data_IF_164023552776
#
_entry.id   IF_164023552776
#
_cell.length_a   1.000
_cell.length_b   1.000
_cell.length_c   1.000
_cell.angle_alpha   90.00
_cell.angle_beta   90.00
_cell.angle_gamma   90.00
#
_symmetry.space_group_name_H-M   'P 1'
#
loop_
_entity.id
_entity.type
_entity.pdbx_description
1 polymer ?
#
# COMPACT_ATOMS: atom_id res chain seq x y z
N UNK A 1 -5.13 19.03 21.77
CA UNK A 1 -3.46 20.14 22.05
C UNK A 1 -2.86 20.25 20.43
N UNK A 2 -2.52 21.59 20.14
CA UNK A 2 -1.69 21.90 18.67
C UNK A 2 -0.21 21.64 18.97
N UNK A 3 0.32 20.49 18.03
CA UNK A 3 1.84 19.94 18.59
C UNK A 3 2.66 21.00 17.85
N UNK A 4 2.15 21.89 16.75
CA UNK A 4 3.07 22.67 15.72
C UNK A 4 2.27 23.30 14.96
N UNK A 5 2.36 24.26 14.25
CA UNK A 5 1.88 24.93 13.36
C UNK A 5 1.86 24.67 11.36
N UNK A 6 0.70 25.18 11.21
CA UNK A 6 0.23 24.65 9.54
C UNK A 6 1.88 25.57 8.70
N UNK A 7 2.62 25.74 8.93
CA UNK A 7 3.76 26.07 7.94
C UNK A 7 4.75 25.13 8.06
N UNK A 8 4.89 24.36 9.24
CA UNK A 8 5.24 22.96 8.95
C UNK A 8 4.56 22.16 8.42
N UNK A 9 3.32 21.90 8.71
CA UNK A 9 2.63 21.19 7.88
C UNK A 9 2.82 21.37 5.57
N UNK A 10 3.04 22.18 5.62
CA UNK A 10 3.39 22.77 4.08
C UNK A 10 4.62 22.09 4.06
N UNK A 11 5.66 22.53 4.71
CA UNK A 11 7.08 21.65 4.78
C UNK A 11 7.52 20.28 4.71
N UNK A 12 6.08 19.82 5.10
CA UNK A 12 6.78 18.45 5.03
C UNK A 12 5.52 18.06 3.79
N UNK A 13 4.09 18.63 3.18
CA UNK A 13 4.10 18.61 1.86
C UNK A 13 4.84 19.02 0.66
N UNK A 14 5.60 20.03 1.14
CA UNK A 14 7.17 20.40 -0.17
C UNK A 14 7.70 19.13 -0.28
N UNK A 15 8.06 18.37 0.82
CA UNK A 15 9.38 17.36 0.75
C UNK A 15 8.37 15.83 0.68
N UNK A 16 7.10 16.05 0.88
CA UNK A 16 6.14 14.66 0.02
C UNK A 16 6.40 14.72 -1.06
N UNK A 17 6.40 16.12 -1.96
CA UNK A 17 5.63 15.85 -3.21
C UNK A 17 7.71 16.15 -3.82
N UNK A 18 8.43 15.61 -3.23
CA UNK A 18 10.05 15.03 -3.60
C UNK A 18 9.93 13.87 -3.48
N UNK A 19 9.29 13.21 -2.85
CA UNK A 19 9.72 11.25 -3.04
C UNK A 19 9.64 10.65 -4.06
N UNK A 20 10.25 9.76 -4.13
CA UNK A 20 10.04 8.80 -5.44
C UNK A 20 8.44 7.81 -5.32
N UNK A 21 8.75 7.49 -6.31
CA UNK A 21 7.54 6.30 -6.38
C UNK A 21 7.43 4.99 -6.45
N UNK A 22 8.69 4.74 -7.16
CA UNK A 22 8.60 3.16 -6.96
C UNK A 22 10.20 2.73 -6.83
N UNK A 23 10.65 1.89 -6.94
CA UNK A 23 12.06 1.86 -6.93
C UNK A 23 12.18 -0.05 -8.14
N UNK A 24 13.12 0.09 -8.15
CA UNK A 24 14.01 -1.31 -8.85
C UNK A 24 14.88 -2.08 -8.14
N UNK A 25 14.83 -3.45 -7.57
CA UNK A 25 15.69 -3.85 -6.87
C UNK A 25 16.37 -4.81 -7.36
N UNK A 26 17.47 -5.03 -8.16
CA UNK A 26 18.40 -6.01 -8.75
C UNK A 26 17.74 -5.95 -9.78
N UNK A 27 17.17 -5.52 -10.62
CA UNK A 27 16.40 -5.54 -12.20
C UNK A 27 15.36 -6.50 -12.02
N UNK A 28 14.82 -7.26 -11.04
CA UNK A 28 13.97 -7.91 -10.93
C UNK A 28 12.75 -7.96 -9.85
N UNK A 29 12.94 -7.20 -9.33
CA UNK A 29 11.57 -6.61 -8.07
C UNK A 29 11.53 -5.11 -8.91
N UNK A 30 9.93 -4.82 -8.92
CA UNK A 30 9.79 -4.12 -8.65
C UNK A 30 8.43 -3.06 -7.87
N UNK A 31 9.04 -2.14 -7.17
CA UNK A 31 8.57 -1.61 -5.81
C UNK A 31 7.40 -0.42 -6.38
N UNK A 32 6.54 -0.36 -5.71
CA UNK A 32 5.35 0.40 -5.45
C UNK A 32 4.62 0.55 -4.24
N UNK A 33 4.00 1.64 -3.94
CA UNK A 33 3.00 1.93 -2.76
C UNK A 33 1.60 1.12 -3.02
N UNK A 34 1.27 1.60 -4.46
CA UNK A 34 -0.48 1.00 -4.62
C UNK A 34 -0.47 -0.07 -5.59
N UNK A 35 0.22 0.39 -6.73
CA UNK A 35 0.15 -0.79 -8.00
C UNK A 35 0.42 -0.40 -8.79
N UNK A 36 -0.57 -0.74 -10.40
CA UNK A 36 0.00 -0.79 -11.61
C UNK A 36 -1.08 0.23 -12.16
N UNK A 37 -0.45 1.15 -13.33
CA UNK A 37 -1.63 1.81 -14.35
C UNK A 37 -2.14 1.63 -15.38
N UNK A 38 -2.75 1.41 -16.20
CA UNK A 38 -3.58 1.54 -17.44
C UNK A 38 -2.96 2.00 -18.62
N UNK A 39 -2.27 3.24 -18.29
CA UNK A 39 -1.40 3.97 -18.73
C UNK A 39 0.10 3.66 -18.76
N UNK A 40 0.33 2.87 -17.73
CA UNK A 40 1.97 2.47 -17.58
C UNK A 40 2.69 1.34 -18.82
N UNK A 41 2.94 2.06 -19.85
CA UNK A 41 3.11 1.45 -21.51
C UNK A 41 4.90 1.02 -20.77
N UNK A 42 5.43 1.63 -20.24
CA UNK A 42 7.05 2.13 -20.26
C UNK A 42 7.74 2.43 -19.04
N UNK A 43 8.43 1.97 -18.28
CA UNK A 43 9.05 2.49 -17.00
C UNK A 43 9.36 3.18 -17.09
N UNK A 44 10.18 3.71 -18.49
CA UNK A 44 10.56 5.74 -18.66
C UNK A 44 9.46 6.69 -18.65
N UNK A 45 8.01 6.43 -18.66
CA UNK A 45 7.01 7.03 -18.40
C UNK A 45 7.49 7.72 -16.82
N UNK A 46 7.84 6.84 -15.98
CA UNK A 46 7.98 6.88 -14.31
C UNK A 46 8.80 7.70 -14.34
N UNK A 47 9.78 7.32 -14.60
CA UNK A 47 11.35 8.49 -14.76
C UNK A 47 10.92 9.89 -14.89
N UNK A 48 9.99 10.07 -16.20
CA UNK A 48 9.93 11.74 -16.54
C UNK A 48 8.73 11.77 -15.83
N UNK A 49 8.07 11.85 -14.77
CA UNK A 49 7.42 12.08 -13.91
C UNK A 49 8.26 13.66 -13.53
N UNK A 50 7.89 14.92 -13.32
CA UNK A 50 8.17 15.86 -12.73
C UNK A 50 8.18 15.99 -11.52
N UNK A 51 9.02 16.23 -10.66
CA UNK A 51 8.83 16.93 -9.41
C UNK A 51 9.56 17.94 -8.86
N UNK A 52 9.24 18.57 -7.91
CA UNK A 52 7.88 18.37 -7.09
C UNK A 52 6.46 18.38 -8.19
N UNK A 53 6.13 17.55 -7.19
CA UNK A 53 4.14 16.81 -7.86
C UNK A 53 3.43 16.66 -6.86
N UNK A 54 2.16 17.25 -6.73
CA UNK A 54 0.82 16.88 -6.28
C UNK A 54 0.58 15.46 -6.56
N UNK A 55 -0.33 14.81 -6.19
CA UNK A 55 -0.89 13.57 -6.69
C UNK A 55 -1.89 14.10 -7.33
N UNK A 56 -2.14 13.84 -8.47
CA UNK A 56 -3.50 14.11 -9.17
C UNK A 56 -4.67 13.47 -8.53
N UNK A 57 -5.69 13.47 -9.00
CA UNK A 57 -6.54 12.85 -8.94
C UNK A 57 -7.23 11.48 -9.96
N UNK A 58 -6.52 11.51 -10.94
CA UNK A 58 -6.20 10.05 -11.92
C UNK A 58 -5.46 9.79 -12.97
N UNK A 59 -4.94 9.52 -13.43
CA UNK A 59 -3.84 8.62 -14.22
C UNK A 59 -2.39 8.09 -13.73
N UNK A 60 -1.67 7.92 -14.46
CA UNK A 60 -0.17 7.35 -14.23
C UNK A 60 -0.05 7.20 -12.68
N UNK A 61 0.45 8.59 -12.02
CA UNK A 61 1.31 9.02 -10.96
C UNK A 61 -0.26 8.52 -9.51
N UNK A 62 -1.50 8.90 -9.63
CA UNK A 62 -2.62 8.63 -8.75
C UNK A 62 -2.52 6.84 -8.66
N UNK A 63 -2.63 6.18 -9.94
CA UNK A 63 -2.38 4.44 -10.32
C UNK A 63 -1.34 3.99 -9.18
N UNK A 64 -0.26 4.56 -9.43
CA UNK A 64 0.96 3.71 -8.84
C UNK A 64 1.00 4.06 -7.62
N UNK A 65 0.15 5.04 -6.65
CA UNK A 65 -0.39 5.27 -5.42
C UNK A 65 -1.38 4.36 -4.83
N UNK A 66 -2.54 4.30 -5.71
CA UNK A 66 -3.81 4.03 -5.34
C UNK A 66 -4.58 2.90 -5.71
N UNK A 67 -3.81 2.15 -6.94
CA UNK A 67 -4.34 1.11 -7.51
C UNK A 67 -4.62 -0.49 -6.69
N UNK A 68 -5.16 -1.53 -6.35
CA UNK A 68 -5.22 -2.39 -5.97
C UNK A 68 -5.37 -3.46 -7.00
N UNK A 69 -4.46 -4.79 -6.67
CA UNK A 69 -4.69 -6.04 -6.93
C UNK A 69 -5.79 -6.95 -6.70
N UNK A 70 -6.74 -7.41 -7.42
CA UNK A 70 -7.98 -8.29 -7.36
C UNK A 70 -7.63 -9.34 -7.93
N UNK A 71 -7.73 -10.58 -6.85
CA UNK A 71 -8.02 -11.68 -7.59
C UNK A 71 -8.98 -12.47 -8.60
N UNK A 72 -10.11 -11.96 -8.52
CA UNK A 72 -11.34 -11.93 -9.23
C UNK A 72 -11.73 -11.36 -10.25
N UNK A 73 -10.84 -10.57 -10.82
CA UNK A 73 -10.53 -9.34 -11.90
C UNK A 73 -10.00 -10.02 -12.93
N UNK A 74 -10.76 -10.35 -13.97
CA UNK A 74 -9.33 -10.26 -15.13
C UNK A 74 -9.53 -9.12 -15.73
N UNK A 75 -7.88 -8.45 -16.19
CA UNK A 75 -7.83 -7.18 -16.69
C UNK A 75 -7.73 -5.82 -15.24
N UNK A 76 -8.38 -4.93 -15.57
CA UNK A 76 -8.57 -3.80 -14.96
C UNK A 76 -10.39 -3.89 -14.85
N UNK A 77 -10.71 -3.32 -13.36
CA UNK A 77 -11.34 -3.35 -12.59
C UNK A 77 -11.77 -1.42 -12.03
N UNK A 78 -13.33 -1.68 -11.74
CA UNK A 78 -13.49 -0.58 -10.66
C UNK A 78 -13.01 -0.60 -9.27
N UNK A 79 -12.07 0.05 -8.38
CA UNK A 79 -11.32 0.33 -7.44
C UNK A 79 -13.06 0.79 -6.52
N UNK A 80 -13.55 0.32 -5.54
CA UNK A 80 -14.28 0.11 -4.57
C UNK A 80 -13.71 1.52 -3.49
N UNK A 81 -12.61 1.87 -3.22
CA UNK A 81 -11.92 3.28 -2.81
C UNK A 81 -12.67 4.07 -3.42
N UNK A 82 -13.25 4.30 -4.59
CA UNK A 82 -13.86 5.03 -5.88
C UNK A 82 -12.54 6.22 -5.81
N UNK A 83 -11.71 5.87 -6.36
CA UNK A 83 -9.90 6.43 -6.67
C UNK A 83 -9.34 5.46 -7.47
N UNK A 84 -8.68 5.39 -9.00
CA UNK A 84 -8.05 4.06 -9.52
C UNK A 84 -8.30 3.55 -9.85
N UNK A 85 -7.97 1.95 -10.43
CA UNK A 85 -8.62 1.06 -11.00
C UNK A 85 -8.17 -0.43 -9.87
N UNK A 86 -8.70 -1.52 -9.98
CA UNK A 86 -8.40 -2.80 -9.66
C UNK A 86 -7.83 -3.13 -10.50
N UNK A 87 -6.71 -4.28 -10.50
CA UNK A 87 -5.82 -4.93 -11.37
C UNK A 87 -5.96 -6.62 -11.41
N UNK A 88 -5.92 -7.61 -12.18
CA UNK A 88 -5.72 -8.64 -12.27
C UNK A 88 -4.41 -9.27 -11.90
N UNK A 89 -4.34 -10.63 -11.63
CA UNK A 89 -2.97 -11.26 -11.89
C UNK A 89 -2.69 -11.54 -13.11
N UNK A 90 -3.48 -11.51 -13.98
CA UNK A 90 -3.23 -11.54 -15.33
C UNK A 90 -2.50 -10.31 -16.00
N UNK A 91 -2.82 -8.93 -15.74
CA UNK A 91 -2.24 -7.75 -15.74
C UNK A 91 -0.71 -7.64 -15.15
N UNK A 92 -0.61 -7.90 -14.18
CA UNK A 92 0.97 -7.84 -13.31
C UNK A 92 1.56 -9.44 -13.78
N UNK A 93 1.00 -10.27 -14.10
CA UNK A 93 2.01 -11.01 -15.47
C UNK A 93 2.50 -10.49 -16.52
N UNK A 94 1.22 -9.94 -16.95
CA UNK A 94 1.87 -9.49 -18.27
C UNK A 94 2.85 -8.07 -18.37
N UNK A 95 2.81 -7.34 -16.87
CA UNK A 95 3.61 -6.73 -16.83
C UNK A 95 5.19 -6.94 -16.37
N UNK A 96 4.96 -7.88 -15.82
CA UNK A 96 6.76 -8.17 -15.26
C UNK A 96 7.35 -9.24 -16.24
N UNK A 97 6.19 -9.93 -16.79
CA UNK A 97 7.06 -10.78 -18.74
C UNK A 97 7.70 -9.25 -19.26
N UNK A 98 6.90 -8.79 -19.31
CA UNK A 98 7.08 -7.75 -20.35
C UNK A 98 8.27 -6.66 -20.19
N UNK A 99 8.48 -6.37 -18.71
CA UNK A 99 9.65 -5.69 -17.99
C UNK A 99 10.77 -6.78 -17.38
N UNK A 100 11.14 -7.86 -17.98
CA UNK A 100 12.08 -9.08 -17.29
C UNK A 100 11.90 -9.09 -15.33
N UNK A 101 10.37 -8.62 -15.02
CA UNK A 101 10.58 -8.84 -13.58
C UNK A 101 10.24 -10.34 -12.79
N UNK A 102 10.25 -10.24 -11.88
CA UNK A 102 10.30 -11.32 -11.30
C UNK A 102 8.73 -11.01 -10.39
N UNK A 103 8.87 -10.14 -9.40
CA UNK A 103 7.73 -9.70 -8.72
C UNK A 103 7.05 -8.47 -8.41
N UNK A 104 6.07 -8.19 -8.57
CA UNK A 104 6.01 -6.57 -7.67
C UNK A 104 5.78 -6.99 -6.51
N UNK A 105 6.10 -5.66 -5.82
CA UNK A 105 5.90 -5.52 -4.49
C UNK A 105 5.37 -4.27 -3.84
N UNK A 106 4.27 -4.65 -3.16
CA UNK A 106 3.53 -3.16 -2.85
C UNK A 106 2.82 -3.04 -1.57
N UNK A 107 2.51 -1.87 -0.66
CA UNK A 107 1.77 -1.97 0.27
C UNK A 107 0.35 -1.41 0.42
N UNK A 108 -0.16 -0.10 0.92
CA UNK A 108 -1.50 0.45 0.53
C UNK A 108 -2.83 -0.54 1.45
N UNK A 109 -2.21 -1.75 1.18
CA UNK A 109 -3.64 -2.68 1.43
C UNK A 109 -3.48 -3.64 2.94
N UNK A 110 -3.96 -3.83 4.24
CA UNK A 110 -4.44 -3.93 5.21
C UNK A 110 -4.11 -5.84 5.03
N UNK A 111 -3.27 -6.73 5.39
CA UNK A 111 -3.29 -7.85 5.16
C UNK A 111 -2.98 -8.83 6.63
N UNK A 112 -3.85 -9.85 6.90
CA UNK A 112 -3.79 -10.18 8.53
C UNK A 112 -2.41 -10.93 8.87
N UNK A 113 -1.79 -11.14 8.03
CA UNK A 113 -0.39 -11.27 8.28
C UNK A 113 0.89 -10.69 8.49
N UNK A 114 0.66 -9.13 7.71
CA UNK A 114 1.25 -8.22 7.26
C UNK A 114 1.99 -8.94 5.92
N UNK A 115 1.29 -9.57 5.73
CA UNK A 115 1.81 -10.16 4.22
C UNK A 115 1.13 -10.92 3.08
N UNK A 116 0.41 -10.69 2.25
CA UNK A 116 -0.23 -11.66 1.41
C UNK A 116 0.85 -11.41 -0.37
N UNK A 117 0.28 -12.81 -1.04
CA UNK A 117 1.08 -13.32 -2.16
C UNK A 117 0.01 -13.59 -2.75
N UNK A 118 -0.26 -12.97 -4.09
CA UNK A 118 -1.46 -13.09 -5.18
C UNK A 118 -0.47 -13.87 -6.39
N UNK A 119 -1.36 -14.67 -7.09
CA UNK A 119 -0.88 -15.07 -7.90
C UNK A 119 0.29 -16.49 -7.86
N UNK A 120 1.14 -16.43 -9.18
CA UNK A 120 2.16 -17.44 -9.14
C UNK A 120 3.54 -16.83 -8.14
N UNK A 121 3.14 -16.25 -7.26
CA UNK A 121 3.88 -15.41 -6.97
C UNK A 121 4.44 -14.03 -6.78
N UNK A 122 3.91 -13.45 -7.79
CA UNK A 122 3.95 -12.34 -8.77
C UNK A 122 3.38 -10.83 -8.39
N UNK A 123 2.50 -11.03 -7.19
CA UNK A 123 2.24 -9.93 -6.51
C UNK A 123 2.06 -9.97 -5.20
N UNK A 124 3.32 -9.44 -4.19
CA UNK A 124 3.45 -9.35 -3.04
C UNK A 124 3.42 -8.20 -2.17
N UNK A 125 2.05 -7.90 -1.73
CA UNK A 125 1.34 -7.20 -0.31
C UNK A 125 2.33 -7.22 0.84
N UNK A 126 2.57 -6.01 1.49
CA UNK A 126 3.49 -6.06 2.53
C UNK A 126 2.48 -4.89 3.66
N UNK A 127 2.59 -5.29 4.43
CA UNK A 127 1.70 -4.16 5.23
C UNK A 127 2.28 -4.40 6.75
N UNK A 128 3.11 -2.90 7.04
CA UNK A 128 4.36 -3.32 8.33
C UNK A 128 3.26 -2.32 9.81
N UNK A 129 2.42 -2.27 10.02
CA UNK A 129 1.70 -1.51 10.82
C UNK A 129 0.67 -2.59 11.78
N UNK A 130 1.15 -3.40 12.34
CA UNK A 130 0.77 -4.21 13.32
C UNK A 130 -0.56 -3.12 14.43
N UNK A 131 -2.37 -3.84 14.56
CA UNK A 131 -3.21 -3.87 15.21
C UNK A 131 -3.29 -2.12 14.54
N UNK A 132 -3.98 -2.15 13.07
CA UNK A 132 -4.06 -1.11 12.64
C UNK A 132 -4.82 -0.53 12.96
N UNK A 133 -5.43 1.17 13.23
CA UNK A 133 -6.22 1.91 14.14
C UNK A 133 -6.15 1.37 15.20
N UNK A 134 -6.04 0.23 15.58
CA UNK A 134 -6.78 0.00 17.32
C UNK A 134 -7.83 -0.76 16.65
N UNK A 135 -8.18 -1.07 15.63
CA UNK A 135 -9.20 -1.48 14.92
C UNK A 135 -9.34 -3.12 14.15
N UNK A 136 -8.12 -3.22 13.68
CA UNK A 136 -7.81 -4.41 13.56
C UNK A 136 -6.84 -5.55 14.17
N UNK A 137 -7.06 -6.96 14.35
CA UNK A 137 -6.16 -7.93 14.84
C UNK A 137 -4.68 -8.42 13.68
N UNK A 138 -4.30 -7.07 12.50
CA UNK A 138 -3.87 -8.07 11.79
C UNK A 138 -2.37 -7.63 12.66
N UNK A 139 -1.13 -8.53 12.00
CA UNK A 139 0.16 -8.43 12.15
C UNK A 139 0.96 -7.51 11.12
N UNK A 140 2.45 -6.71 11.27
CA UNK A 140 2.87 -6.34 10.60
C UNK A 140 3.99 -7.31 10.16
N UNK A 141 4.58 -7.24 8.74
CA UNK A 141 5.51 -7.86 8.16
C UNK A 141 6.77 -7.02 7.55
N UNK A 142 8.12 -7.28 7.37
CA UNK A 142 8.98 -6.92 7.21
C UNK A 142 9.87 -7.66 5.90
N UNK A 143 9.69 -7.39 4.43
CA UNK A 143 10.48 -8.35 3.66
C UNK A 143 12.30 -8.60 3.80
N UNK A 144 12.86 -8.87 3.91
CA UNK A 144 14.25 -9.00 3.41
C UNK A 144 14.76 -9.87 2.16
N UNK A 145 15.45 -9.17 1.30
CA UNK A 145 16.15 -9.49 0.26
C UNK A 145 17.58 -9.53 -0.08
N UNK A 146 17.91 -10.84 0.04
CA UNK A 146 19.47 -11.32 0.59
C UNK A 146 19.96 -11.01 -1.31
N UNK A 147 21.29 -11.25 -0.93
CA UNK A 147 22.18 -10.92 -2.21
C UNK A 147 21.74 -11.97 -3.28
N UNK A 148 21.16 -13.19 -3.17
CA UNK A 148 20.31 -14.29 -3.91
C UNK A 148 19.24 -13.92 -4.24
N UNK A 149 18.42 -12.64 -4.36
CA UNK A 149 16.95 -12.64 -4.31
C UNK A 149 16.12 -13.41 -3.53
N UNK A 150 16.67 -14.34 -2.73
CA UNK A 150 15.44 -14.89 -1.86
C UNK A 150 14.91 -13.84 -0.57
N UNK A 151 13.97 -14.10 -1.03
CA UNK A 151 12.82 -13.07 0.27
C UNK A 151 12.60 -14.00 1.43
N UNK A 152 12.52 -13.27 2.32
CA UNK A 152 12.33 -14.13 3.58
C UNK A 152 11.25 -13.01 4.46
N UNK A 153 10.04 -12.69 5.29
CA UNK A 153 9.36 -12.43 6.00
C UNK A 153 9.93 -11.78 7.60
N UNK A 154 9.82 -11.24 8.22
CA UNK A 154 9.96 -11.02 9.49
C UNK A 154 8.26 -10.73 10.04
N UNK A 155 7.95 -11.35 10.70
CA UNK A 155 6.23 -11.18 11.10
C UNK A 155 6.51 -10.21 12.53
N UNK A 156 5.61 -8.95 12.71
CA UNK A 156 5.22 -8.69 14.15
C UNK A 156 4.13 -8.75 14.46
N UNK A 157 3.86 -9.49 15.60
CA UNK A 157 2.22 -9.30 15.71
C UNK A 157 1.56 -8.16 16.54
N UNK A 158 0.17 -8.06 16.69
CA UNK A 158 0.09 -7.23 17.73
C UNK A 158 0.19 -7.33 19.07
N UNK A 159 0.32 -6.48 19.03
CA UNK A 159 0.98 -6.20 21.13
C UNK A 159 -0.55 -6.79 21.98
N UNK A 160 -0.60 -7.48 22.74
CA UNK A 160 -1.70 -7.89 23.49
C UNK A 160 -1.75 -7.00 24.64
N UNK A 161 -2.42 -6.12 24.67
CA UNK A 161 -2.90 -4.99 25.64
C UNK A 161 -3.20 -5.78 26.83
N UNK A 162 -2.16 -5.93 27.55
CA UNK A 162 -2.50 -6.57 28.70
C UNK A 162 -3.67 -5.53 29.61
N UNK A 163 -5.25 -5.54 30.45
CA UNK A 163 -5.28 -5.05 31.62
C UNK A 163 -4.31 -5.90 32.54
N UNK A 164 -3.65 -4.49 33.37
CA UNK A 164 -2.46 -4.69 34.06
C UNK A 164 -2.45 -6.28 34.63
N UNK A 165 -1.34 -7.08 34.94
CA UNK A 165 -0.76 -7.72 35.44
C UNK A 165 0.42 -9.24 35.22
N UNK A 166 0.73 -9.17 34.14
CA UNK A 166 1.91 -9.73 33.78
C UNK A 166 2.80 -10.01 32.33
N UNK A 167 3.67 -11.09 32.79
CA UNK A 167 4.96 -11.53 31.96
C UNK A 167 4.74 -11.19 30.19
N UNK A 168 5.64 -10.52 30.12
CA UNK A 168 6.06 -10.19 28.37
C UNK A 168 6.02 -11.71 27.36
N UNK A 169 5.40 -11.78 26.56
CA UNK A 169 5.64 -12.35 25.48
C UNK A 169 5.46 -11.96 24.02
N UNK A 170 6.64 -10.80 23.41
CA UNK A 170 6.40 -10.31 22.24
C UNK A 170 6.78 -11.43 20.98
N UNK A 171 6.50 -11.95 20.53
CA UNK A 171 7.15 -12.71 19.55
C UNK A 171 7.49 -12.32 17.92
N UNK A 172 8.26 -12.46 17.91
CA UNK A 172 8.79 -12.67 16.29
C UNK A 172 8.82 -13.80 15.55
N UNK A 173 8.46 -13.81 14.57
CA UNK A 173 7.86 -15.23 13.46
C UNK A 173 9.05 -15.13 12.06
N UNK A 174 8.91 -15.83 11.99
CA UNK A 174 10.29 -15.88 10.64
C UNK A 174 9.59 -17.04 9.41
N UNK A 175 8.82 -16.12 8.24
CA UNK A 175 8.91 -16.98 7.29
C UNK A 175 9.46 -16.86 5.92
N UNK A 176 9.62 -18.08 5.30
CA UNK A 176 10.70 -18.33 3.74
C UNK A 176 8.94 -17.83 2.48
N UNK A 177 9.63 -17.33 1.57
CA UNK A 177 8.96 -17.06 0.36
C UNK A 177 8.64 -18.16 -0.28
N UNK A 178 9.67 -19.28 -0.14
CA UNK A 178 9.94 -20.62 -0.89
C UNK A 178 8.22 -21.27 -0.26
N UNK A 179 8.09 -21.06 1.27
CA UNK A 179 7.30 -22.16 1.71
C UNK A 179 6.10 -20.92 1.66
N UNK A 180 6.04 -19.50 1.28
CA UNK A 180 4.26 -18.85 0.87
C UNK A 180 3.69 -19.91 -0.06
N UNK A 181 4.03 -20.67 -0.47
CA UNK A 181 3.05 -21.47 -1.29
C UNK A 181 1.67 -22.01 -0.04
N UNK A 182 2.37 -22.42 1.29
CA UNK A 182 1.51 -22.60 1.86
C UNK A 182 0.33 -21.55 2.83
N UNK A 183 0.24 -20.45 2.00
CA UNK A 183 0.18 -19.21 2.58
C UNK A 183 -1.54 -18.61 2.07
N UNK A 184 -1.59 -19.46 0.78
CA UNK A 184 -2.80 -19.17 -0.09
C UNK A 184 -3.83 -19.22 0.45
N UNK A 185 -4.56 -18.28 1.26
CA UNK A 185 -5.66 -17.91 1.78
C UNK A 185 -6.75 -18.97 2.39
N UNK A 186 -6.08 -19.44 3.20
CA UNK A 186 -7.61 -20.15 4.14
C UNK A 186 -8.26 -19.29 5.56
N UNK A 187 -7.65 -18.43 5.50
CA UNK A 187 -8.23 -16.90 6.39
C UNK A 187 -9.07 -16.70 5.41
N UNK A 188 -10.83 -16.70 5.46
CA UNK A 188 -11.54 -16.38 5.56
C UNK A 188 -12.08 -14.92 6.55
N UNK A 189 -10.77 -14.04 6.51
CA UNK A 189 -11.64 -12.77 6.83
C UNK A 189 -12.71 -12.41 5.80
N UNK A 190 -13.75 -12.68 6.27
CA UNK A 190 -15.29 -12.30 5.55
C UNK A 190 -14.77 -10.81 4.73
N UNK A 191 -15.07 -11.40 3.06
CA UNK A 191 -15.11 -10.09 2.26
C UNK A 191 -14.98 -8.47 2.91
N UNK A 192 -16.50 -8.37 3.59
CA UNK A 192 -16.99 -7.10 3.95
C UNK A 192 -15.59 -6.36 5.41
N UNK A 193 -15.28 -7.54 6.01
CA UNK A 193 -14.05 -7.01 7.03
C UNK A 193 -12.99 -6.60 5.79
N UNK A 194 -12.20 -6.93 5.25
CA UNK A 194 -11.03 -6.62 4.20
C UNK A 194 -11.33 -5.46 2.87
N UNK A 195 -12.69 -5.47 2.97
CA UNK A 195 -13.13 -3.86 2.60
C UNK A 195 -13.66 -2.87 3.37
N UNK A 196 -13.88 -3.39 4.89
CA UNK A 196 -14.10 -1.86 5.33
C UNK A 196 -12.61 -1.71 5.96
N UNK A 197 -11.19 -2.56 6.14
CA UNK A 197 -9.41 -1.95 6.09
C UNK A 197 -9.67 -1.18 5.05
N UNK A 198 -9.99 -1.61 3.81
CA UNK A 198 -9.69 -0.55 2.66
C UNK A 198 -9.86 1.14 2.75
N UNK A 199 -11.32 0.96 3.51
CA UNK A 199 -12.10 2.08 2.91
C UNK A 199 -11.85 2.86 3.98
N UNK A 200 -11.19 2.85 5.36
CA UNK A 200 -10.88 3.07 6.26
C UNK A 200 -9.18 3.90 5.86
N UNK A 201 -8.70 2.87 5.49
CA UNK A 201 -6.78 3.73 5.10
C UNK A 201 -7.32 5.03 4.28
N UNK A 202 -8.44 4.51 3.03
CA UNK A 202 -8.69 5.79 1.93
C UNK A 202 -8.71 7.15 3.13
N UNK A 203 -10.01 7.20 3.53
CA UNK A 203 -10.67 8.13 4.95
C UNK A 203 -9.27 8.63 5.48
N UNK A 204 -8.28 7.96 5.70
CA UNK A 204 -7.04 8.12 6.59
C UNK A 204 -6.04 8.78 6.00
N UNK A 205 -5.77 8.27 4.40
CA UNK A 205 -5.01 8.88 3.53
C UNK A 205 -5.34 10.05 2.82
N UNK A 206 -6.79 10.33 2.86
CA UNK A 206 -7.32 11.55 2.37
C UNK A 206 -7.61 13.01 3.04
N UNK A 207 -7.06 12.90 4.25
CA UNK A 207 -7.59 13.89 5.79
C UNK A 207 -8.51 14.28 5.56
N UNK A 208 -9.53 12.94 6.51
CA UNK A 208 -10.81 13.77 7.11
C UNK A 208 -12.00 13.97 6.83
N UNK A 209 -12.94 13.33 6.85
CA UNK A 209 -14.28 13.88 7.56
C UNK A 209 -14.14 14.88 8.70
N UNK A 210 -13.46 15.25 8.57
CA UNK A 210 -13.51 17.36 9.51
C UNK A 210 -12.86 18.41 8.27
N UNK A 211 -14.43 18.68 8.58
CA UNK A 211 -14.83 20.21 8.24
C UNK A 211 -14.09 20.78 7.75
N UNK A 212 -13.46 20.56 6.05
CA UNK A 212 -13.03 21.55 5.17
C UNK A 212 -14.74 22.65 5.03
N UNK A 213 -14.59 23.73 6.34
CA UNK A 213 -15.90 24.80 6.14
C UNK A 213 -14.86 25.99 5.07
N UNK A 214 -14.90 25.85 4.27
CA UNK A 214 -14.84 26.75 2.65
C UNK A 214 -15.04 28.16 3.34
N UNK A 215 -13.76 29.01 3.95
CA UNK A 215 -13.66 30.23 4.15
C UNK A 215 -13.99 30.74 2.67
N UNK A 216 -15.23 31.44 2.62
CA UNK A 216 -15.94 32.37 0.94
C UNK A 216 -15.40 33.28 1.33
N UNK A 217 -14.06 34.02 1.20
CA UNK A 217 -13.98 35.42 1.62
C UNK A 217 -15.17 36.20 0.50
N UNK A 218 -16.15 37.08 1.14
CA UNK A 218 -16.90 37.59 0.80
C UNK A 218 -16.05 39.08 0.23
N UNK A 219 -16.29 39.50 -1.14
CA UNK A 219 -15.57 41.25 -1.28
C UNK A 219 -16.51 42.06 -0.95
N UNK A 220 -16.08 42.52 0.27
CA UNK A 220 -16.51 44.05 0.34
C UNK A 220 -17.04 44.58 -1.49
N UNK A 221 -18.49 45.37 -0.86
CA UNK A 221 -19.05 46.32 -2.15
C UNK A 221 -19.72 47.32 -0.70
N UNK A 222 -19.08 48.56 -0.53
CA UNK A 222 -19.30 50.03 -0.32
C UNK A 222 -20.25 50.07 1.03
#
# INVERSE_FOLDING_TARGET
KRRYNSRLWKLFTDCFNCLPLCAVVEDKIFCTHGGLSPELHSIDQIRCLVRPTDVPDQGLLCDLLWSDPDATVLGWGENDRGVSYTFGVNVAAQFLQKNDFDVLIRAHQVVNEGFEVLGKKQVVTIFSAPNYCGEFDNAGAIMTVDEKLNCTFQILKPMEVRRAGGMFAGGMAVANFAGAQGYTSTAMAGQGQQQQMQQMQQQVATGAGAGQKRYSSVPGQK
#
